data_IF_986922917712
#
_entry.id   IF_986922917712
#
_cell.length_a   1.000
_cell.length_b   1.000
_cell.length_c   1.000
_cell.angle_alpha   90.00
_cell.angle_beta   90.00
_cell.angle_gamma   90.00
#
_symmetry.space_group_name_H-M   'P 1'
#
loop_
_entity.id
_entity.type
_entity.pdbx_description
1 polymer ?
#
# COMPACT_ATOMS: atom_id res chain seq x y z
N UNK A 1 -17.21 10.04 24.21
CA UNK A 1 -17.19 10.28 22.89
C UNK A 1 -15.55 10.44 22.11
N UNK A 2 -15.64 9.74 21.54
CA UNK A 2 -13.21 9.76 20.88
C UNK A 2 -13.51 11.21 20.05
N UNK A 3 -12.57 11.80 20.62
CA UNK A 3 -12.54 12.95 20.15
C UNK A 3 -11.09 12.40 18.73
N UNK A 4 -12.31 12.60 17.39
CA UNK A 4 -11.56 11.85 16.25
C UNK A 4 -10.21 13.44 15.72
N UNK A 5 -9.12 13.17 16.58
CA UNK A 5 -8.12 14.06 16.07
C UNK A 5 -7.88 14.42 14.41
N UNK A 6 -8.35 15.16 13.74
CA UNK A 6 -8.05 15.00 11.83
C UNK A 6 -6.33 15.25 12.32
N UNK A 7 -5.63 14.19 11.57
CA UNK A 7 -4.22 14.62 11.24
C UNK A 7 -3.86 13.96 10.03
N UNK A 8 -3.74 15.31 8.63
CA UNK A 8 -3.26 14.68 7.12
C UNK A 8 -1.97 13.86 7.37
N UNK A 9 -1.45 14.06 7.97
CA UNK A 9 0.03 13.36 8.45
C UNK A 9 -0.16 11.54 8.15
N UNK A 10 -1.15 11.25 8.90
CA UNK A 10 -1.75 9.99 8.89
C UNK A 10 -2.10 9.06 7.31
N UNK A 11 -1.10 7.82 7.33
CA UNK A 11 -0.85 7.55 6.27
C UNK A 11 -2.23 6.56 5.71
N UNK A 12 -3.22 7.27 4.68
CA UNK A 12 -4.38 6.26 4.50
C UNK A 12 -4.46 5.77 2.84
N UNK A 13 -5.85 4.76 2.92
CA UNK A 13 -5.63 3.90 2.00
C UNK A 13 -7.42 4.08 1.78
N UNK A 14 -7.87 3.87 0.13
CA UNK A 14 -9.27 3.60 -0.36
C UNK A 14 -9.11 3.81 -1.77
N UNK A 15 -10.60 2.79 -1.89
CA UNK A 15 -11.17 2.62 -3.52
C UNK A 15 -11.49 3.85 -3.87
N UNK A 16 -10.54 4.35 -5.09
CA UNK A 16 -10.77 5.50 -5.66
C UNK A 16 -11.47 5.56 -6.80
N UNK A 17 -12.57 3.97 -7.66
CA UNK A 17 -13.24 4.08 -8.31
C UNK A 17 -14.20 3.21 -8.06
N UNK A 18 -15.32 3.33 -8.63
CA UNK A 18 -16.73 2.86 -7.95
C UNK A 18 -16.38 1.46 -7.60
N UNK A 19 -17.45 0.35 -6.98
CA UNK A 19 -16.59 -1.22 -7.34
C UNK A 19 -17.98 -1.96 -8.23
N UNK A 20 -17.40 -1.76 -9.30
CA UNK A 20 -18.76 -2.18 -10.53
C UNK A 20 -17.70 -2.73 -11.60
N UNK A 21 -17.83 -4.08 -11.86
CA UNK A 21 -17.16 -4.71 -12.79
C UNK A 21 -16.36 -3.92 -14.13
N UNK A 22 -15.13 -3.93 -13.88
CA UNK A 22 -14.49 -2.83 -15.46
C UNK A 22 -13.10 -3.42 -15.36
N UNK A 23 -12.49 -3.63 -16.40
CA UNK A 23 -11.28 -3.28 -16.43
C UNK A 23 -9.87 -2.77 -15.80
N UNK A 24 -10.31 -1.91 -15.04
CA UNK A 24 -8.98 -1.14 -14.27
C UNK A 24 -10.08 -0.94 -13.33
N UNK A 25 -9.54 -1.38 -11.43
CA UNK A 25 -9.58 -0.39 -10.35
C UNK A 25 -8.63 0.04 -10.11
N UNK A 26 -8.77 1.74 -9.32
CA UNK A 26 -7.91 2.38 -8.82
C UNK A 26 -8.16 2.31 -7.07
N UNK A 27 -7.17 2.03 -6.36
CA UNK A 27 -6.82 2.00 -5.03
C UNK A 27 -5.80 3.56 -4.57
N UNK A 28 -6.09 4.39 -3.90
CA UNK A 28 -5.35 5.79 -3.92
C UNK A 28 -4.43 5.69 -2.30
N UNK A 29 -3.20 5.96 -1.96
CA UNK A 29 -2.90 5.81 -1.15
C UNK A 29 -2.77 7.02 -0.77
N UNK A 30 -2.57 7.72 0.67
CA UNK A 30 -1.97 9.36 1.07
C UNK A 30 -1.46 9.57 2.40
N UNK A 31 -0.83 10.48 2.56
CA UNK A 31 -0.53 10.55 3.67
C UNK A 31 1.21 10.31 3.84
N UNK A 32 2.02 10.68 4.83
CA UNK A 32 2.89 10.40 5.48
C UNK A 32 3.90 8.95 5.27
N UNK A 33 5.03 8.73 4.58
CA UNK A 33 5.30 7.80 4.29
C UNK A 33 4.43 6.57 3.64
N UNK A 34 3.40 6.60 2.67
CA UNK A 34 1.96 5.98 2.36
C UNK A 34 3.16 5.63 1.38
N UNK A 35 4.21 5.59 0.20
CA UNK A 35 4.88 5.12 -0.64
C UNK A 35 5.76 3.71 0.36
N UNK A 36 5.97 4.31 1.28
CA UNK A 36 7.23 2.92 1.98
C UNK A 36 6.93 2.20 2.71
N UNK A 37 5.11 2.53 2.99
CA UNK A 37 4.27 1.37 3.02
C UNK A 37 3.85 0.46 1.65
N UNK A 38 3.32 0.86 0.80
CA UNK A 38 2.79 0.43 -0.59
C UNK A 38 3.94 -0.23 -0.85
N UNK A 39 5.30 -0.13 -0.81
CA UNK A 39 6.75 -0.74 -1.06
C UNK A 39 6.94 -2.05 -0.76
N UNK A 40 6.22 -2.75 0.58
CA UNK A 40 6.39 -3.50 1.48
C UNK A 40 5.44 -5.11 0.41
N UNK A 41 4.72 -4.63 0.22
CA UNK A 41 3.95 -5.34 -0.75
C UNK A 41 4.05 -5.52 -2.18
N UNK A 42 4.73 -4.42 -3.23
CA UNK A 42 5.41 -4.40 -4.11
C UNK A 42 6.16 -4.95 -4.53
N UNK A 43 6.47 -5.42 -5.46
CA UNK A 43 7.47 -6.46 -6.30
C UNK A 43 8.40 -6.01 -6.33
N UNK A 44 8.69 -4.54 -6.55
CA UNK A 44 9.67 -4.08 -7.10
C UNK A 44 9.75 -2.51 -5.85
N UNK A 45 10.26 -2.71 -4.74
CA UNK A 45 10.04 -1.69 -3.67
C UNK A 45 11.18 -0.97 -4.18
N UNK A 46 12.15 -1.36 -4.67
CA UNK A 46 13.05 -0.49 -5.06
C UNK A 46 12.39 0.42 -6.06
N UNK A 47 12.21 -0.05 -7.34
CA UNK A 47 12.23 0.62 -8.35
C UNK A 47 10.85 1.83 -7.82
N UNK A 48 10.51 1.48 -6.96
CA UNK A 48 8.81 2.55 -6.27
C UNK A 48 9.21 3.54 -5.28
N UNK A 49 10.77 3.63 -4.79
CA UNK A 49 11.29 4.13 -3.48
C UNK A 49 11.99 5.40 -4.27
N UNK A 50 12.47 4.76 -5.53
CA UNK A 50 13.12 6.32 -6.41
C UNK A 50 13.13 6.70 -7.07
N UNK A 51 11.48 6.02 -7.47
CA UNK A 51 10.98 6.82 -8.82
C UNK A 51 10.10 8.48 -8.16
N UNK A 52 10.79 8.86 -9.62
CA UNK A 52 10.26 10.75 -9.42
C UNK A 52 8.77 10.87 -9.18
N UNK A 53 8.38 11.61 -9.12
CA UNK A 53 6.89 12.35 -9.04
C UNK A 53 6.14 12.36 -10.35
N UNK A 54 5.01 11.91 -10.64
CA UNK A 54 4.28 11.88 -11.45
C UNK A 54 4.89 10.74 -12.91
N UNK A 55 5.33 9.36 -11.90
CA UNK A 55 6.19 8.36 -12.66
C UNK A 55 5.03 7.06 -12.45
N UNK A 56 5.27 6.12 -13.81
CA UNK A 56 4.78 5.14 -13.23
C UNK A 56 5.50 3.88 -13.52
N UNK A 57 5.28 2.96 -12.28
CA UNK A 57 6.47 1.64 -12.05
C UNK A 57 5.40 0.30 -12.38
N UNK A 58 5.46 -0.39 -13.07
CA UNK A 58 4.79 -1.44 -13.46
C UNK A 58 5.71 -2.48 -12.24
N UNK A 59 4.36 -3.50 -12.16
CA UNK A 59 4.79 -4.80 -11.04
C UNK A 59 3.36 -5.10 -10.60
N UNK A 60 4.02 -5.92 -9.68
CA UNK A 60 2.80 -6.99 -8.82
C UNK A 60 2.22 -6.09 -7.43
N UNK A 61 0.94 -6.64 -6.95
CA UNK A 61 0.97 -6.64 -5.33
C UNK A 61 0.91 -8.22 -4.65
N UNK A 62 2.21 -8.25 -4.21
CA UNK A 62 2.56 -9.61 -3.26
C UNK A 62 2.30 -9.74 -1.89
N UNK A 63 2.15 -11.12 -1.64
CA UNK A 63 1.83 -11.39 -0.35
C UNK A 63 3.18 -10.89 0.59
N UNK A 64 3.42 -10.85 1.68
CA UNK A 64 4.55 -10.91 2.29
C UNK A 64 4.51 -12.14 2.82
N UNK A 65 5.96 -12.66 2.83
CA UNK A 65 6.29 -14.08 3.24
C UNK A 65 6.28 -13.79 4.59
N UNK A 66 5.05 -14.67 5.52
CA UNK A 66 5.30 -14.52 6.50
C UNK A 66 6.90 -15.11 7.45
N UNK A 67 7.41 -14.47 8.43
CA UNK A 67 8.02 -14.85 9.02
C UNK A 67 7.40 -15.17 10.19
N UNK A 68 7.04 -16.08 10.42
CA UNK A 68 6.36 -16.41 11.37
C UNK A 68 6.31 -18.05 10.59
N UNK A 69 7.00 -18.80 10.41
CA UNK A 69 7.40 -20.03 10.28
C UNK A 69 8.47 -20.37 11.79
N UNK A 70 8.24 -20.08 12.66
CA UNK A 70 8.94 -20.64 13.89
C UNK A 70 7.91 -21.11 14.80
N UNK A 71 7.17 -22.15 15.08
CA UNK A 71 6.10 -22.96 15.69
C UNK A 71 5.74 -23.95 15.24
N UNK A 72 6.58 -24.89 15.08
CA UNK A 72 7.06 -26.53 15.17
C UNK A 72 6.28 -26.56 16.44
N UNK A 73 5.43 -27.01 17.30
CA UNK A 73 5.07 -27.24 18.39
C UNK A 73 4.18 -28.92 17.83
N UNK A 74 5.45 -29.89 18.37
CA UNK A 74 4.81 -31.77 18.16
C UNK A 74 3.18 -31.76 17.19
#
# INVERSE_FOLDING_TARGET
MTNVKYNPEDPIAAIATPLSPGALAIVRASGKNCVQLVSKVFSRPKALLEAEGNTIVYGWIVEKENADKNGGDN
#
